data_IF_629406103078
#
_entry.id   IF_629406103078
#
_cell.length_a   1.000
_cell.length_b   1.000
_cell.length_c   1.000
_cell.angle_alpha   90.00
_cell.angle_beta   90.00
_cell.angle_gamma   90.00
#
_symmetry.space_group_name_H-M   'P 1'
#
loop_
_entity.id
_entity.type
_entity.pdbx_description
1 polymer ?
#
# COMPACT_ATOMS: atom_id res chain seq x y z
N UNK A 1 27.08 -3.31 21.86
CA UNK A 1 26.25 -4.16 22.72
C UNK A 1 24.65 -4.32 21.39
N UNK A 2 24.52 -5.53 21.42
CA UNK A 2 23.49 -5.87 20.69
C UNK A 2 21.92 -5.06 21.82
N UNK A 3 21.80 -4.39 21.29
CA UNK A 3 20.24 -4.00 22.56
C UNK A 3 19.54 -5.03 21.90
N UNK A 4 19.06 -5.78 22.98
CA UNK A 4 17.67 -6.34 23.21
C UNK A 4 16.66 -6.02 23.01
N UNK A 5 15.68 -5.81 21.74
CA UNK A 5 14.66 -5.47 21.54
C UNK A 5 13.92 -6.25 22.03
N UNK A 6 12.61 -6.28 22.41
CA UNK A 6 11.59 -7.24 23.07
C UNK A 6 10.69 -7.27 21.69
N UNK A 7 10.36 -6.37 20.90
CA UNK A 7 9.93 -6.73 19.73
C UNK A 7 10.55 -7.00 17.97
N UNK A 8 11.97 -7.30 18.46
CA UNK A 8 12.77 -7.89 17.32
C UNK A 8 13.64 -9.15 17.36
N UNK A 9 13.70 -9.91 16.86
CA UNK A 9 12.74 -10.18 15.21
C UNK A 9 11.17 -10.48 15.40
N UNK A 10 10.37 -9.97 14.84
CA UNK A 10 8.93 -10.56 15.67
C UNK A 10 8.82 -12.35 16.01
N UNK A 11 7.69 -12.02 16.90
CA UNK A 11 7.16 -13.20 16.91
C UNK A 11 5.94 -13.48 16.13
N UNK A 12 5.43 -14.81 15.83
CA UNK A 12 5.15 -15.80 14.77
C UNK A 12 3.24 -15.06 15.02
N UNK A 13 3.16 -14.78 16.62
CA UNK A 13 1.52 -14.65 16.62
C UNK A 13 1.80 -13.18 16.33
N UNK A 14 2.77 -12.40 16.01
CA UNK A 14 2.86 -10.65 15.75
C UNK A 14 2.46 -10.70 13.83
N UNK A 15 2.79 -11.20 13.43
CA UNK A 15 2.86 -11.35 11.97
C UNK A 15 1.32 -11.08 11.43
N UNK A 16 0.09 -11.62 12.43
CA UNK A 16 -0.69 -11.98 11.31
C UNK A 16 -0.93 -12.72 11.04
N UNK A 17 -2.50 -12.68 10.23
CA UNK A 17 -2.74 -13.70 8.98
C UNK A 17 -2.66 -12.97 7.11
N UNK A 18 -3.00 -13.97 6.67
CA UNK A 18 -3.43 -13.33 4.86
C UNK A 18 -4.61 -11.76 5.15
N UNK A 19 -4.94 -11.89 5.86
CA UNK A 19 -5.88 -10.13 5.86
C UNK A 19 -5.21 -9.72 7.01
N UNK A 20 -4.71 -9.91 7.91
CA UNK A 20 -3.98 -8.79 8.89
C UNK A 20 -3.84 -9.29 10.29
N UNK A 21 -3.63 -8.26 11.48
CA UNK A 21 -3.32 -9.01 12.72
C UNK A 21 -4.89 -8.60 13.18
N UNK A 22 -5.67 -9.88 14.36
CA UNK A 22 -6.79 -9.93 14.93
C UNK A 22 -6.63 -8.34 15.76
N UNK A 23 -7.77 -7.58 16.29
CA UNK A 23 -9.26 -8.07 15.49
C UNK A 23 -9.73 -7.56 14.31
N UNK A 24 -8.61 -6.49 13.71
CA UNK A 24 -8.46 -5.89 12.30
C UNK A 24 -8.82 -6.99 11.08
N UNK A 25 -8.40 -7.90 11.16
CA UNK A 25 -7.99 -9.22 10.23
C UNK A 25 -9.72 -9.08 9.36
N UNK A 26 -10.81 -8.84 10.31
CA UNK A 26 -11.98 -9.00 9.76
C UNK A 26 -12.43 -7.96 8.86
N UNK A 27 -12.25 -6.38 9.48
CA UNK A 27 -12.29 -5.70 8.15
C UNK A 27 -11.56 -5.78 7.43
N UNK A 28 -10.36 -5.93 6.92
CA UNK A 28 -9.81 -6.40 6.21
C UNK A 28 -9.70 -7.44 5.00
N UNK A 29 -10.41 -8.67 5.64
CA UNK A 29 -11.07 -9.94 4.68
C UNK A 29 -12.45 -9.09 3.89
N UNK A 30 -13.39 -8.36 4.47
CA UNK A 30 -14.18 -7.74 3.82
C UNK A 30 -13.93 -6.63 2.86
N UNK A 31 -12.82 -5.96 2.83
CA UNK A 31 -12.11 -5.09 1.79
C UNK A 31 -11.58 -5.59 0.63
N UNK A 32 -11.12 -7.23 1.38
CA UNK A 32 -10.64 -7.99 0.15
C UNK A 32 -11.60 -8.50 -0.82
N UNK A 33 -12.51 -9.16 -0.06
CA UNK A 33 -13.84 -9.56 -0.76
C UNK A 33 -14.72 -8.61 -1.43
N UNK A 34 -14.52 -7.30 -1.19
CA UNK A 34 -14.97 -6.44 -2.06
C UNK A 34 -14.46 -5.93 -3.12
N UNK A 35 -13.40 -6.05 -2.81
CA UNK A 35 -11.97 -5.64 -4.15
C UNK A 35 -11.97 -7.12 -5.16
N UNK A 36 -12.62 -8.11 -4.56
CA UNK A 36 -12.41 -9.43 -5.36
C UNK A 36 -13.62 -9.20 -6.25
N UNK A 37 -14.70 -9.07 -5.24
CA UNK A 37 -16.38 -9.07 -6.44
C UNK A 37 -16.48 -7.46 -7.32
N UNK A 38 -15.37 -7.05 -6.73
CA UNK A 38 -15.34 -5.31 -7.76
C UNK A 38 -14.13 -5.41 -8.37
N UNK A 39 -13.54 -6.05 -9.22
CA UNK A 39 -12.24 -5.94 -9.54
C UNK A 39 -11.89 -4.79 -10.81
N UNK A 40 -12.75 -4.55 -11.80
CA UNK A 40 -12.73 -3.62 -12.46
C UNK A 40 -11.72 -2.23 -12.32
N UNK A 41 -10.94 -1.78 -12.95
CA UNK A 41 -10.26 -0.58 -12.89
C UNK A 41 -10.76 -0.08 -13.80
N UNK A 42 -12.00 -0.15 -14.91
CA UNK A 42 -12.48 0.91 -16.34
C UNK A 42 -13.85 1.17 -15.94
N UNK A 43 -14.41 -0.02 -15.39
CA UNK A 43 -15.77 0.63 -14.37
C UNK A 43 -15.65 1.83 -13.26
N UNK A 44 -16.21 3.18 -13.47
CA UNK A 44 -15.88 4.19 -12.56
C UNK A 44 -17.30 4.11 -11.00
N UNK A 45 -17.78 3.06 -11.07
CA UNK A 45 -19.18 2.98 -10.10
C UNK A 45 -17.93 2.20 -8.96
N UNK A 46 -17.77 0.66 -9.88
CA UNK A 46 -16.44 0.12 -8.54
C UNK A 46 -15.28 0.72 -8.32
N UNK A 47 -14.67 1.59 -9.23
CA UNK A 47 -13.61 2.54 -8.93
C UNK A 47 -13.90 3.27 -7.88
N UNK A 48 -15.24 4.22 -8.09
CA UNK A 48 -15.53 5.11 -6.92
C UNK A 48 -15.73 4.24 -5.74
N UNK A 49 -16.82 3.02 -5.51
CA UNK A 49 -16.88 2.42 -4.39
C UNK A 49 -15.29 2.17 -3.80
N UNK A 50 -14.04 1.37 -4.46
CA UNK A 50 -12.80 0.94 -3.74
C UNK A 50 -12.42 2.32 -3.35
N UNK A 51 -12.34 3.44 -3.97
CA UNK A 51 -11.39 4.77 -3.69
C UNK A 51 -12.27 5.03 -2.22
N UNK A 52 -13.43 4.92 -1.79
CA UNK A 52 -14.12 5.30 -1.44
C UNK A 52 -14.23 3.80 0.02
N UNK A 53 -14.35 3.22 -0.01
CA UNK A 53 -14.02 2.20 1.54
C UNK A 53 -12.36 1.77 1.61
N UNK A 54 -11.63 2.30 0.53
CA UNK A 54 -10.03 2.27 1.12
C UNK A 54 -9.27 3.32 1.80
N UNK A 55 -10.01 4.22 1.34
CA UNK A 55 -9.70 5.77 1.25
C UNK A 55 -9.64 6.02 2.82
N UNK A 56 -11.39 5.54 2.78
CA UNK A 56 -11.95 6.04 4.57
C UNK A 56 -11.74 4.96 5.17
N UNK A 57 -10.93 3.83 5.52
CA UNK A 57 -10.91 2.73 6.54
C UNK A 57 -9.61 2.79 6.45
N UNK A 58 -8.26 3.65 5.44
CA UNK A 58 -7.26 3.93 5.84
C UNK A 58 -6.61 4.83 5.89
N UNK A 59 -7.68 5.82 6.23
CA UNK A 59 -7.31 7.39 5.79
C UNK A 59 -6.43 7.59 4.49
N UNK A 60 -6.74 7.25 3.93
CA UNK A 60 -6.11 8.12 2.69
C UNK A 60 -6.75 8.86 1.95
N UNK A 61 -8.10 9.14 2.05
CA UNK A 61 -9.02 9.33 1.02
C UNK A 61 -8.30 10.23 0.38
N UNK A 62 -8.57 10.40 -1.50
CA UNK A 62 -7.97 11.27 -2.45
C UNK A 62 -8.60 12.98 -2.02
N UNK A 63 -9.60 13.03 -2.02
CA UNK A 63 -10.38 14.59 -1.35
C UNK A 63 -9.46 15.31 0.10
N UNK A 64 -8.50 14.07 0.94
CA UNK A 64 -8.42 14.33 2.32
C UNK A 64 -7.47 15.81 3.08
N UNK A 65 -7.43 17.01 1.93
CA UNK A 65 -6.61 18.12 2.20
C UNK A 65 -7.08 19.51 1.14
N UNK A 66 -8.33 18.97 0.23
CA UNK A 66 -8.37 20.48 -0.52
C UNK A 66 -9.03 21.29 0.33
N UNK A 67 -9.29 21.20 1.58
CA UNK A 67 -10.02 21.78 2.20
C UNK A 67 -9.24 22.16 4.03
N UNK A 68 -8.01 22.79 3.38
CA UNK A 68 -7.32 23.43 4.47
C UNK A 68 -8.17 24.86 4.96
N UNK A 69 -8.43 24.71 5.74
CA UNK A 69 -9.42 25.72 6.21
C UNK A 69 -11.07 26.46 6.36
N UNK A 70 -10.98 26.27 4.51
CA UNK A 70 -12.20 26.67 4.68
C UNK A 70 -13.29 24.88 5.06
N UNK A 71 -14.44 25.84 4.86
CA UNK A 71 -16.02 24.62 5.42
C UNK A 71 -15.44 24.00 4.35
N UNK A 72 -15.85 22.65 4.89
CA UNK A 72 -15.66 21.08 4.29
C UNK A 72 -17.19 21.14 3.57
N UNK A 73 -16.83 21.48 2.04
CA UNK A 73 -17.96 21.15 1.08
C UNK A 73 -17.88 19.74 0.84
N UNK A 74 -18.55 19.12 1.39
CA UNK A 74 -18.53 17.58 1.16
C UNK A 74 -19.04 17.23 -0.64
N UNK A 75 -19.87 18.36 -1.13
CA UNK A 75 -19.98 17.79 -2.51
C UNK A 75 -18.69 18.26 -3.36
N UNK A 76 -17.67 19.08 -3.16
CA UNK A 76 -16.42 19.47 -3.55
C UNK A 76 -15.62 18.07 -3.66
N UNK A 77 -15.69 17.37 -1.95
CA UNK A 77 -14.90 15.84 -1.59
C UNK A 77 -15.53 14.78 -2.90
N UNK A 78 -16.98 14.73 -3.01
CA UNK A 78 -17.13 13.56 -4.08
C UNK A 78 -17.22 13.72 -5.32
N UNK A 79 -16.82 15.44 -5.74
CA UNK A 79 -15.99 15.59 -6.98
C UNK A 79 -15.17 15.09 -7.43
N UNK A 80 -14.08 15.01 -6.50
CA UNK A 80 -12.69 14.50 -6.37
C UNK A 80 -12.48 13.07 -7.00
N UNK A 81 -13.63 12.37 -6.26
CA UNK A 81 -13.36 11.10 -6.27
C UNK A 81 -14.06 10.81 -7.53
N UNK A 82 -14.92 11.17 -7.67
CA UNK A 82 -16.02 11.23 -9.24
C UNK A 82 -14.22 11.62 -10.46
N UNK A 83 -13.99 12.34 -10.06
CA UNK A 83 -12.62 12.77 -11.20
C UNK A 83 -11.26 11.76 -11.30
N UNK A 84 -11.06 11.04 -9.84
CA UNK A 84 -10.24 10.40 -10.03
C UNK A 84 -11.02 8.88 -10.37
N UNK A 85 -11.80 8.61 -10.35
CA UNK A 85 -12.33 7.79 -10.84
C UNK A 85 -12.33 7.31 -11.99
N UNK A 86 -12.81 8.73 -13.29
CA UNK A 86 -12.78 8.88 -14.64
C UNK A 86 -11.48 8.86 -15.10
N UNK A 87 -10.50 9.23 -14.39
CA UNK A 87 -8.86 9.71 -14.75
C UNK A 87 -8.17 8.16 -14.35
N UNK A 88 -8.38 7.26 -13.65
CA UNK A 88 -8.39 5.59 -13.39
C UNK A 88 -8.90 5.23 -14.57
N UNK A 89 -10.12 5.04 -15.10
CA UNK A 89 -11.04 4.06 -15.84
C UNK A 89 -10.72 4.42 -17.41
N UNK A 90 -9.56 5.70 -17.81
CA UNK A 90 -9.29 6.24 -18.80
C UNK A 90 -7.72 5.37 -18.86
N UNK A 91 -7.01 5.25 -17.86
CA UNK A 91 -5.59 4.93 -17.47
C UNK A 91 -5.31 3.76 -17.96
N UNK A 92 -3.92 3.29 -18.01
CA UNK A 92 -3.41 2.42 -18.46
C UNK A 92 -3.16 1.36 -17.09
N UNK A 93 -4.54 1.44 -16.46
CA UNK A 93 -3.97 0.49 -14.82
C UNK A 93 -4.41 -1.03 -15.26
N UNK A 94 -6.16 -1.21 -15.49
CA UNK A 94 -6.36 -2.08 -15.85
C UNK A 94 -5.51 -3.16 -16.58
N UNK A 95 -4.94 -2.28 -18.02
CA UNK A 95 -4.27 -3.46 -18.52
C UNK A 95 -3.15 -3.95 -18.16
N UNK A 96 -2.60 -2.98 -17.36
CA UNK A 96 -1.14 -3.16 -16.71
C UNK A 96 -1.46 -4.23 -15.72
N UNK A 97 -2.41 -4.21 -15.05
CA UNK A 97 -2.85 -5.33 -13.70
C UNK A 97 -2.91 -6.95 -14.41
N UNK A 98 -3.81 -6.55 -15.66
CA UNK A 98 -3.99 -7.76 -16.17
C UNK A 98 -2.72 -8.99 -16.79
N UNK A 99 -1.68 -7.92 -16.83
CA UNK A 99 -0.51 -8.73 -16.92
C UNK A 99 0.19 -9.38 -15.59
N UNK A 100 -0.79 -9.52 -14.57
CA UNK A 100 -0.14 -9.92 -13.35
C UNK A 100 -1.18 -11.18 -13.30
N UNK A 101 -0.64 -12.32 -12.42
CA UNK A 101 -1.25 -13.53 -12.28
C UNK A 101 -1.54 -13.21 -10.62
N UNK A 102 -2.99 -13.37 -10.11
CA UNK A 102 -3.54 -13.26 -9.27
C UNK A 102 -2.61 -13.26 -7.59
N UNK A 103 -2.13 -14.43 -7.91
CA UNK A 103 -0.99 -15.56 -7.04
C UNK A 103 0.87 -14.67 -7.58
N UNK A 104 0.94 -14.05 -8.24
CA UNK A 104 2.14 -13.43 -8.77
C UNK A 104 2.76 -12.93 -7.60
N UNK A 105 3.64 -13.23 -6.80
CA UNK A 105 4.64 -12.96 -5.61
C UNK A 105 5.77 -11.47 -6.38
N UNK A 106 5.64 -10.44 -5.62
CA UNK A 106 6.79 -9.31 -6.14
C UNK A 106 8.13 -9.99 -6.06
N UNK A 107 9.09 -9.83 -7.21
CA UNK A 107 10.53 -10.03 -6.71
C UNK A 107 11.30 -8.72 -7.53
N UNK A 108 12.54 -8.95 -6.52
CA UNK A 108 13.54 -7.98 -7.47
C UNK A 108 13.45 -7.41 -9.07
N UNK A 109 13.64 -8.82 -9.51
CA UNK A 109 13.30 -8.53 -11.56
C UNK A 109 12.10 -7.76 -11.37
N UNK A 110 11.18 -8.32 -10.43
CA UNK A 110 9.41 -7.21 -10.87
C UNK A 110 9.38 -5.87 -10.47
N UNK A 111 10.48 -5.68 -9.75
CA UNK A 111 10.36 -4.23 -9.06
C UNK A 111 9.70 -2.89 -10.46
N UNK A 112 10.55 -3.07 -11.48
CA UNK A 112 10.44 -2.03 -12.37
C UNK A 112 9.35 -1.84 -12.86
N UNK A 113 8.31 -3.38 -12.78
CA UNK A 113 6.81 -3.21 -13.13
C UNK A 113 5.83 -3.17 -12.02
N UNK A 114 6.02 -3.23 -11.18
CA UNK A 114 5.25 -2.71 -9.94
C UNK A 114 5.38 -1.30 -9.53
N UNK A 115 6.91 -0.75 -9.97
CA UNK A 115 6.57 0.89 -9.98
C UNK A 115 6.03 1.72 -11.28
N UNK A 116 6.14 0.83 -12.52
CA UNK A 116 5.55 1.31 -13.40
C UNK A 116 3.79 1.34 -13.03
N UNK A 117 3.16 0.38 -12.48
CA UNK A 117 1.44 0.23 -12.24
C UNK A 117 1.57 1.48 -11.26
N UNK A 118 2.33 1.18 -10.08
CA UNK A 118 1.81 2.22 -8.99
C UNK A 118 1.93 3.94 -9.45
N UNK A 119 2.93 4.25 -10.62
CA UNK A 119 3.34 5.45 -11.23
C UNK A 119 2.04 5.74 -12.08
N UNK A 120 1.20 4.82 -12.84
CA UNK A 120 0.06 5.07 -13.36
C UNK A 120 -1.01 5.43 -12.86
N UNK A 121 -1.22 4.54 -11.51
CA UNK A 121 -2.01 5.12 -10.44
C UNK A 121 -2.24 5.91 -9.79
N UNK A 122 -1.18 6.30 -9.31
CA UNK A 122 -0.65 7.36 -8.90
C UNK A 122 -0.48 8.81 -9.55
N UNK A 123 -0.11 9.05 -10.71
CA UNK A 123 -0.98 9.81 -11.79
C UNK A 123 -1.89 9.97 -12.07
N UNK A 124 -2.76 8.98 -12.57
CA UNK A 124 -4.65 9.27 -12.30
C UNK A 124 -4.87 9.97 -11.33
N UNK A 125 -4.94 9.37 -10.11
CA UNK A 125 -5.20 9.97 -8.96
C UNK A 125 -4.58 11.39 -8.81
N UNK A 126 -3.22 11.97 -9.08
CA UNK A 126 -2.87 13.22 -9.46
C UNK A 126 -3.68 14.38 -10.46
N UNK A 127 -4.05 13.71 -11.27
CA UNK A 127 -5.40 14.49 -12.30
C UNK A 127 -6.44 15.15 -11.28
N UNK A 128 -6.78 14.13 -10.32
CA UNK A 128 -7.79 15.15 -9.48
C UNK A 128 -7.22 15.63 -8.57
N UNK A 129 -6.94 15.52 -7.85
CA UNK A 129 -6.26 16.53 -6.52
C UNK A 129 -4.97 17.51 -6.63
N UNK A 130 -4.51 17.06 -7.68
CA UNK A 130 -2.87 17.72 -8.00
C UNK A 130 -1.98 17.31 -6.67
N UNK A 131 -1.79 15.76 -6.21
CA UNK A 131 -0.74 15.32 -5.02
C UNK A 131 -0.52 14.29 -5.45
N UNK A 132 1.05 13.79 -5.04
CA UNK A 132 1.76 12.56 -4.98
C UNK A 132 0.72 11.51 -4.01
N UNK A 133 0.20 10.72 -4.69
CA UNK A 133 -1.19 10.08 -4.44
C UNK A 133 -0.24 8.44 -3.82
N UNK A 134 0.95 8.52 -3.36
CA UNK A 134 1.58 7.25 -3.72
C UNK A 134 1.28 5.99 -2.17
N UNK A 135 0.72 6.48 -1.36
CA UNK A 135 0.13 6.18 -0.03
C UNK A 135 -1.26 4.98 -0.42
N UNK A 136 -1.94 6.39 -1.34
CA UNK A 136 -3.35 5.58 -1.34
C UNK A 136 -3.29 4.58 -2.58
N UNK A 137 -2.53 4.73 -3.76
CA UNK A 137 -1.82 3.71 -4.50
C UNK A 137 -1.67 2.79 -3.90
N UNK A 138 -0.45 2.62 -3.55
CA UNK A 138 -0.24 1.33 -3.24
C UNK A 138 -1.21 0.42 -1.99
N UNK A 139 -1.79 1.21 -1.25
CA UNK A 139 -3.08 0.51 -0.70
C UNK A 139 -4.15 -0.05 -1.56
N UNK A 140 -4.42 0.88 -2.29
CA UNK A 140 -5.58 0.47 -3.86
C UNK A 140 -4.67 -0.81 -4.44
N UNK A 141 -3.78 -0.84 -4.81
CA UNK A 141 -2.58 -1.61 -5.54
C UNK A 141 -3.10 -2.98 -4.67
N UNK A 142 -2.60 -3.03 -3.66
CA UNK A 142 -2.44 -4.31 -1.88
C UNK A 142 -3.53 -4.61 -2.11
N UNK A 143 -4.69 -3.78 -2.01
CA UNK A 143 -6.23 -5.08 -1.95
C UNK A 143 -6.60 -5.39 -3.86
N UNK A 144 -5.87 -5.25 -4.86
CA UNK A 144 -5.67 -6.19 -6.03
C UNK A 144 -4.64 -7.12 -5.90
N UNK A 145 -3.51 -6.71 -5.29
CA UNK A 145 -2.66 -8.23 -5.40
C UNK A 145 -1.91 -7.94 -4.38
N UNK A 146 -2.37 -8.60 -2.88
CA UNK A 146 -1.54 -8.34 -1.79
C UNK A 146 -0.22 -9.09 -1.73
N UNK A 147 0.18 -10.00 -3.11
CA UNK A 147 1.07 -10.64 -2.98
C UNK A 147 2.48 -9.66 -3.72
N UNK A 148 1.97 -8.95 -4.20
CA UNK A 148 2.67 -7.81 -5.50
C UNK A 148 3.22 -6.84 -5.12
N UNK A 149 2.00 -5.36 -4.49
CA UNK A 149 2.30 -4.55 -3.68
C UNK A 149 2.29 -4.32 -2.35
N UNK A 150 3.35 -3.89 -1.96
CA UNK A 150 3.14 -3.58 -0.97
C UNK A 150 2.90 -1.67 -0.12
N UNK A 151 2.40 -2.07 0.86
CA UNK A 151 2.05 -1.00 1.49
C UNK A 151 2.92 -0.25 1.86
N UNK A 152 2.70 1.45 1.25
CA UNK A 152 3.79 2.28 1.99
C UNK A 152 2.60 3.80 2.57
N UNK A 153 3.18 3.86 3.83
CA UNK A 153 1.94 5.05 4.39
C UNK A 153 3.12 5.53 5.60
N UNK A 154 2.67 6.03 6.24
CA UNK A 154 3.44 7.02 7.39
C UNK A 154 3.74 5.93 8.49
N UNK A 155 2.74 4.85 8.58
CA UNK A 155 2.99 4.17 9.71
C UNK A 155 4.06 2.53 9.80
N UNK A 156 4.01 2.48 8.41
CA UNK A 156 4.90 1.56 7.50
C UNK A 156 6.44 2.19 7.45
N UNK A 157 6.53 3.00 7.20
CA UNK A 157 7.59 4.00 7.44
C UNK A 157 8.17 4.12 9.18
N UNK A 158 7.42 4.09 9.99
CA UNK A 158 7.70 4.46 11.26
C UNK A 158 8.27 3.24 11.52
N UNK A 159 7.08 2.13 11.27
CA UNK A 159 7.88 0.95 11.60
C UNK A 159 9.07 0.13 11.11
N UNK A 160 9.45 0.42 9.90
CA UNK A 160 10.81 0.14 9.19
C UNK A 160 11.46 1.42 9.99
N UNK A 161 11.18 2.36 10.60
CA UNK A 161 12.30 3.16 11.56
C UNK A 161 13.24 2.46 12.68
N UNK A 162 12.24 1.83 13.14
CA UNK A 162 12.51 1.02 14.64
C UNK A 162 13.15 -0.29 14.04
N UNK A 163 12.60 -0.71 13.01
CA UNK A 163 13.54 -2.37 11.92
C UNK A 163 14.86 -2.25 12.07
N UNK A 164 14.98 -0.66 11.22
CA UNK A 164 16.62 -0.03 11.23
C UNK A 164 17.31 0.19 12.68
N UNK A 165 16.87 0.95 13.28
CA UNK A 165 17.55 0.88 14.96
C UNK A 165 17.59 -0.43 15.51
N UNK A 166 16.93 -1.70 15.43
CA UNK A 166 16.91 -3.14 15.83
C UNK A 166 18.58 -3.71 15.06
N UNK A 167 18.53 -3.19 13.62
CA UNK A 167 19.63 -3.30 12.77
C UNK A 167 20.64 -2.89 13.14
N UNK A 168 20.54 -2.28 14.19
CA UNK A 168 22.16 -0.76 13.91
C UNK A 168 22.48 -0.06 13.10
N UNK A 169 21.17 -0.15 12.24
CA UNK A 169 21.82 0.70 10.71
C UNK A 169 21.16 1.74 10.46
N UNK A 170 21.12 2.54 9.52
CA UNK A 170 21.19 4.12 9.46
C UNK A 170 19.92 4.17 8.57
N UNK A 171 18.63 5.09 9.10
CA UNK A 171 17.38 4.95 8.75
C UNK A 171 17.34 6.46 7.66
N UNK A 172 18.48 6.90 7.73
CA UNK A 172 18.32 8.36 6.85
C UNK A 172 17.44 8.10 5.03
N UNK A 173 16.94 9.29 5.29
CA UNK A 173 16.20 9.20 4.11
C UNK A 173 14.58 8.18 4.17
N UNK A 174 14.12 7.56 5.06
CA UNK A 174 13.00 6.80 5.36
C UNK A 174 11.90 7.75 5.06
N UNK A 175 11.74 9.03 5.36
CA UNK A 175 10.54 9.67 4.88
C UNK A 175 10.36 10.18 3.62
N UNK A 176 11.82 9.72 2.16
CA UNK A 176 11.29 9.74 1.47
C UNK A 176 10.90 8.43 0.48
N UNK A 177 10.73 7.40 1.36
CA UNK A 177 10.23 5.84 0.82
C UNK A 177 8.99 6.24 0.80
N UNK A 178 8.29 7.33 1.10
CA UNK A 178 6.73 7.86 1.08
C UNK A 178 6.35 8.49 -0.46
N UNK A 179 7.46 9.12 -1.52
CA UNK A 179 7.31 9.16 -2.37
C UNK A 179 7.10 8.52 -3.65
N UNK A 180 6.06 9.00 -4.70
CA UNK A 180 6.06 7.89 -5.62
C UNK A 180 7.48 8.07 -6.56
N UNK A 181 7.98 8.61 -6.36
CA UNK A 181 9.51 8.72 -7.39
C UNK A 181 10.53 7.76 -6.35
N UNK A 182 9.97 7.10 -5.16
CA UNK A 182 10.73 6.04 -4.13
C UNK A 182 10.30 5.15 -3.91
N UNK A 183 9.32 4.50 -4.55
CA UNK A 183 8.67 3.02 -4.03
C UNK A 183 9.51 1.78 -4.78
N UNK A 184 10.17 2.42 -5.97
CA UNK A 184 10.79 0.85 -6.22
C UNK A 184 11.65 0.54 -4.94
N UNK A 185 12.12 1.76 -4.31
CA UNK A 185 13.52 1.61 -3.37
C UNK A 185 12.72 0.90 -2.06
N UNK A 186 11.44 1.28 -1.95
CA UNK A 186 10.37 0.60 -0.70
C UNK A 186 10.20 -0.60 -1.29
N UNK A 187 9.83 -0.97 -2.30
CA UNK A 187 10.01 -2.18 -2.58
C UNK A 187 11.45 -3.47 -2.34
N UNK A 188 12.20 -2.61 -2.75
CA UNK A 188 13.46 -3.82 -2.08
C UNK A 188 13.47 -3.59 -1.04
N UNK A 189 13.44 -2.81 -0.05
CA UNK A 189 13.64 -2.73 1.69
C UNK A 189 12.61 -3.95 1.65
N UNK A 190 11.33 -3.69 1.42
CA UNK A 190 10.28 -5.25 1.92
C UNK A 190 10.83 -6.27 1.59
N UNK A 191 11.47 -6.04 0.27
CA UNK A 191 12.09 -7.74 0.03
C UNK A 191 13.22 -8.17 1.11
N UNK A 192 14.18 -7.76 1.45
CA UNK A 192 15.17 -7.42 1.72
C UNK A 192 14.76 -7.86 3.30
N UNK A 193 13.73 -7.45 3.99
CA UNK A 193 13.17 -7.71 5.06
C UNK A 193 12.70 -8.91 5.18
N UNK A 194 11.74 -9.42 4.44
CA UNK A 194 11.44 -10.61 3.88
C UNK A 194 12.34 -11.60 3.80
N UNK A 195 13.38 -11.50 3.32
CA UNK A 195 14.61 -12.11 3.65
C UNK A 195 15.43 -12.46 4.56
N UNK A 196 15.64 -11.02 5.46
CA UNK A 196 16.22 -11.30 6.42
C UNK A 196 14.99 -11.92 7.70
N UNK A 197 13.77 -11.90 8.07
CA UNK A 197 13.14 -12.35 8.94
C UNK A 197 13.25 -13.55 8.32
N UNK A 198 12.99 -14.40 7.27
CA UNK A 198 12.88 -15.89 6.78
C UNK A 198 13.92 -16.66 6.94
N UNK A 199 15.73 -15.77 6.89
CA UNK A 199 16.74 -16.26 8.04
C UNK A 199 17.00 -16.75 8.96
N UNK A 200 15.90 -15.65 10.26
CA UNK A 200 15.68 -15.64 11.27
C UNK A 200 14.91 -16.53 11.70
N UNK A 201 13.37 -17.26 11.09
CA UNK A 201 12.80 -17.74 11.07
C UNK A 201 12.61 -19.09 10.55
N UNK A 202 11.58 -19.99 10.85
CA UNK A 202 11.84 -21.15 10.39
C UNK A 202 10.71 -21.15 8.66
N UNK A 203 9.74 -20.20 8.85
CA UNK A 203 9.24 -19.71 7.40
C UNK A 203 9.14 -18.47 6.91
N UNK A 204 9.24 -18.65 5.36
CA UNK A 204 9.17 -17.31 4.67
C UNK A 204 8.27 -16.19 5.04
N UNK A 205 7.81 -15.27 5.44
CA UNK A 205 6.93 -14.34 5.82
C UNK A 205 6.22 -13.75 4.71
N UNK A 206 4.94 -13.75 4.08
CA UNK A 206 4.57 -13.06 3.01
C UNK A 206 4.47 -11.49 3.25
N UNK A 207 4.36 -10.96 1.78
CA UNK A 207 4.25 -9.57 1.74
C UNK A 207 3.35 -9.19 2.39
N UNK A 208 1.74 -9.58 2.65
CA UNK A 208 1.28 -8.73 4.01
C UNK A 208 1.69 -8.93 5.13
N UNK A 209 2.20 -9.97 5.85
CA UNK A 209 3.00 -10.38 7.14
C UNK A 209 3.87 -9.39 7.43
N UNK A 210 4.92 -9.16 6.45
CA UNK A 210 5.50 -7.83 6.41
C UNK A 210 4.61 -6.93 6.41
N UNK A 211 3.71 -5.92 5.71
CA UNK A 211 2.98 -5.16 6.19
C UNK A 211 2.47 -4.67 7.20
N UNK A 212 1.95 -6.00 7.82
CA UNK A 212 1.17 -6.05 9.48
C UNK A 212 2.15 -5.78 10.48
N UNK A 213 3.84 -6.14 10.07
CA UNK A 213 4.54 -6.43 11.01
C UNK A 213 4.95 -4.42 11.32
N UNK A 214 4.93 -3.77 10.12
CA UNK A 214 5.53 -2.91 10.11
C UNK A 214 4.53 -1.83 9.82
#
# INVERSE_FOLDING_TARGET
MSQNFSWYPPKAEWLGNEFGCPPFDVLNQMLYESVERNPSNTDRSQIIGKLMLIGRTYSASVERRKTNGEQKDERQALEVVIEAAEAISKSRLERLLSELSSDESLTLERIPFAVEIHLELAGALAKANGRENSSLASKYLHFHRPQFFPIVDSYVREGWSWVMDALGSSYRGWRMFGKVSHYGAWCERVIQLQEHLADTQSEKCSLRQIDNYL
#
